data_IF_651315556572
#
_entry.id   IF_651315556572
#
_cell.length_a   1.000
_cell.length_b   1.000
_cell.length_c   1.000
_cell.angle_alpha   90.00
_cell.angle_beta   90.00
_cell.angle_gamma   90.00
#
_symmetry.space_group_name_H-M   'P 1'
#
loop_
_entity.id
_entity.type
_entity.pdbx_description
1 polymer ?
#
# COMPACT_ATOMS: atom_id res chain seq x y z
N UNK A 1 -8.45 29.44 21.36
CA UNK A 1 -7.02 29.19 20.53
C UNK A 1 -6.40 27.83 20.05
N UNK A 2 -6.90 26.87 20.88
CA UNK A 2 -7.15 25.28 20.38
C UNK A 2 -8.28 24.92 19.28
N UNK A 3 -9.13 25.66 18.80
CA UNK A 3 -10.27 25.34 17.63
C UNK A 3 -9.21 25.52 16.76
N UNK A 4 -8.60 26.52 16.46
CA UNK A 4 -7.72 26.09 15.33
C UNK A 4 -6.76 25.50 14.63
N UNK A 5 -6.33 24.98 15.55
CA UNK A 5 -4.83 23.72 15.38
C UNK A 5 -5.88 23.03 14.90
N UNK A 6 -6.95 22.34 15.79
CA UNK A 6 -7.79 20.95 15.41
C UNK A 6 -8.13 20.97 14.12
N UNK A 7 -8.37 22.21 13.79
CA UNK A 7 -9.33 22.67 12.09
C UNK A 7 -8.21 21.67 11.10
N UNK A 8 -7.10 22.75 10.99
CA UNK A 8 -5.69 22.30 10.28
C UNK A 8 -5.53 20.81 10.15
N UNK A 9 -5.37 20.41 10.87
CA UNK A 9 -5.00 19.01 11.75
C UNK A 9 -5.78 18.02 11.02
N UNK A 10 -6.85 18.32 11.79
CA UNK A 10 -8.30 17.12 10.70
C UNK A 10 -8.52 16.91 9.80
N UNK A 11 -8.42 18.18 9.04
CA UNK A 11 -8.70 18.14 7.49
C UNK A 11 -7.66 17.51 6.89
N UNK A 12 -6.37 17.88 7.17
CA UNK A 12 -5.16 16.94 6.78
C UNK A 12 -5.30 15.35 6.75
N UNK A 13 -5.54 15.24 8.30
CA UNK A 13 -6.35 13.55 8.46
C UNK A 13 -7.13 12.89 7.20
N UNK A 14 -7.92 13.21 7.38
CA UNK A 14 -8.98 12.93 6.60
C UNK A 14 -9.01 13.28 4.93
N UNK A 15 -8.05 14.38 4.49
CA UNK A 15 -7.50 14.22 3.05
C UNK A 15 -6.49 13.31 2.87
N UNK A 16 -5.75 12.70 3.66
CA UNK A 16 -4.70 11.68 3.70
C UNK A 16 -5.57 10.33 3.59
N UNK A 17 -6.24 10.05 4.22
CA UNK A 17 -7.61 8.60 4.86
C UNK A 17 -7.69 8.62 3.17
N UNK A 18 -8.57 9.70 2.70
CA UNK A 18 -9.40 9.46 1.50
C UNK A 18 -8.31 9.57 0.40
N UNK A 19 -7.72 10.50 0.37
CA UNK A 19 -6.44 10.21 -0.35
C UNK A 19 -5.99 9.25 -0.87
N UNK A 20 -5.77 8.54 0.35
CA UNK A 20 -4.81 6.86 0.66
C UNK A 20 -6.05 5.77 0.21
N UNK A 21 -6.83 5.94 0.11
CA UNK A 21 -8.10 5.05 0.31
C UNK A 21 -8.65 5.38 -1.64
N UNK A 22 -8.23 6.26 -2.57
CA UNK A 22 -8.45 6.25 -3.71
C UNK A 22 -7.46 5.91 -4.44
N UNK A 23 -6.41 6.02 -3.92
CA UNK A 23 -5.50 5.67 -4.39
C UNK A 23 -4.92 3.83 -4.53
N UNK A 24 -5.59 3.35 -3.01
CA UNK A 24 -5.55 2.17 -3.02
C UNK A 24 -6.61 1.52 -4.26
N UNK A 25 -7.61 1.95 -4.18
CA UNK A 25 -8.63 1.48 -4.96
C UNK A 25 -8.32 1.19 -6.39
N UNK A 26 -7.96 2.90 -7.13
CA UNK A 26 -7.66 2.47 -8.60
C UNK A 26 -6.25 2.01 -9.25
N UNK A 27 -5.22 1.91 -7.93
CA UNK A 27 -4.08 1.40 -8.47
C UNK A 27 -4.17 -0.18 -7.89
N UNK A 28 -4.79 -0.37 -7.11
CA UNK A 28 -4.77 -1.59 -6.39
C UNK A 28 -4.99 -3.23 -7.57
N UNK A 29 -5.79 -3.10 -8.22
CA UNK A 29 -6.04 -3.67 -9.51
C UNK A 29 -5.25 -4.74 -10.00
N UNK A 30 -4.53 -2.81 -10.82
CA UNK A 30 -3.30 -2.97 -11.69
C UNK A 30 -1.60 -3.27 -11.21
N UNK A 31 -1.84 -3.15 -9.73
CA UNK A 31 -0.06 -3.82 -9.13
C UNK A 31 -0.71 -5.44 -8.58
N UNK A 32 -2.15 -5.94 -8.68
CA UNK A 32 -2.44 -7.33 -8.14
C UNK A 32 -1.60 -7.94 -9.82
N UNK A 33 -2.33 -7.53 -10.75
CA UNK A 33 -2.49 -7.73 -11.82
C UNK A 33 -0.65 -8.37 -12.72
N UNK A 34 0.16 -7.30 -11.99
CA UNK A 34 1.54 -6.99 -12.64
C UNK A 34 2.10 -7.68 -11.69
N UNK A 35 2.18 -8.09 -10.12
CA UNK A 35 1.80 -8.92 -9.29
C UNK A 35 1.93 -10.15 -9.47
N UNK A 36 0.75 -10.38 -10.26
CA UNK A 36 0.46 -12.21 -10.62
C UNK A 36 1.46 -12.14 -11.48
N UNK A 37 1.34 -11.40 -12.55
CA UNK A 37 2.29 -11.42 -13.92
C UNK A 37 3.57 -11.91 -13.98
N UNK A 38 4.80 -10.96 -12.70
CA UNK A 38 5.65 -10.98 -12.31
C UNK A 38 6.15 -12.68 -11.03
N UNK A 39 4.78 -12.96 -10.66
CA UNK A 39 5.06 -14.41 -10.21
C UNK A 39 5.32 -15.72 -10.93
N UNK A 40 5.96 -15.46 -12.08
CA UNK A 40 6.98 -15.94 -12.93
C UNK A 40 7.98 -17.04 -12.00
N UNK A 41 7.78 -17.93 -11.68
CA UNK A 41 8.83 -18.63 -11.10
C UNK A 41 8.35 -19.33 -8.99
N UNK A 42 7.20 -19.34 -9.15
CA UNK A 42 6.42 -20.41 -8.53
C UNK A 42 5.87 -21.71 -9.62
N UNK A 43 6.85 -22.52 -10.04
CA UNK A 43 6.71 -23.45 -10.78
C UNK A 43 6.56 -24.31 -10.22
N UNK A 44 5.28 -24.66 -9.57
CA UNK A 44 4.31 -25.82 -8.22
C UNK A 44 4.67 -26.66 -8.95
N UNK A 45 5.73 -27.55 -8.47
CA UNK A 45 6.20 -29.21 -8.64
C UNK A 45 4.57 -29.26 -8.08
N UNK A 46 4.22 -30.28 -9.22
CA UNK A 46 2.91 -31.14 -9.03
C UNK A 46 3.14 -32.13 -7.80
N UNK A 47 4.20 -32.11 -7.30
CA UNK A 47 4.25 -32.99 -5.72
C UNK A 47 3.48 -32.58 -4.42
N UNK A 48 2.77 -31.36 -4.73
CA UNK A 48 2.59 -31.01 -3.08
C UNK A 48 1.06 -31.14 -3.07
N UNK A 49 0.88 -31.86 -1.66
CA UNK A 49 -0.59 -32.07 -1.41
C UNK A 49 -1.84 -30.95 -1.38
N UNK A 50 -2.51 -31.74 -2.23
CA UNK A 50 -4.12 -30.45 -2.44
C UNK A 50 -4.14 -29.46 -1.55
N UNK A 51 -3.85 -29.17 -0.60
CA UNK A 51 -4.16 -27.89 0.97
C UNK A 51 -3.20 -27.01 0.15
N UNK A 52 -2.23 -27.10 -0.39
CA UNK A 52 -1.35 -25.79 -0.93
C UNK A 52 -1.89 -25.20 -2.51
N UNK A 53 -2.56 -26.02 -2.80
CA UNK A 53 -3.36 -25.65 -4.36
C UNK A 53 -4.41 -24.17 -4.03
N UNK A 54 -5.18 -24.21 -2.64
CA UNK A 54 -6.05 -22.92 -2.62
C UNK A 54 -4.62 -21.61 -2.34
N UNK A 55 -3.77 -21.81 -2.06
CA UNK A 55 -2.97 -20.49 -1.72
C UNK A 55 -2.57 -20.36 -3.11
N UNK A 56 -2.55 -21.14 -4.20
CA UNK A 56 -1.86 -20.59 -5.45
C UNK A 56 -2.91 -19.32 -5.93
N UNK A 57 -2.02 -18.41 -6.27
CA UNK A 57 -2.72 -16.91 -6.84
C UNK A 57 -2.50 -15.80 -6.04
N UNK A 58 -2.96 -16.12 -4.40
CA UNK A 58 -2.35 -14.88 -3.46
C UNK A 58 -1.58 -14.19 -3.57
N UNK A 59 -0.72 -12.92 -4.20
CA UNK A 59 0.32 -13.03 -4.06
C UNK A 59 1.40 -12.59 -2.97
N UNK A 60 1.81 -13.10 -2.52
CA UNK A 60 2.63 -12.75 -1.38
C UNK A 60 3.44 -11.48 -0.98
N UNK A 61 3.42 -10.26 -2.10
CA UNK A 61 3.31 -9.75 -2.28
C UNK A 61 2.26 -8.28 -1.78
N UNK A 62 1.18 -8.65 -1.11
CA UNK A 62 0.35 -8.00 -1.16
C UNK A 62 0.13 -6.58 0.14
N UNK A 63 1.60 -6.81 0.35
CA UNK A 63 1.98 -5.33 1.50
C UNK A 63 2.16 -4.19 0.61
N UNK A 64 2.66 -4.58 -0.87
CA UNK A 64 2.96 -3.85 -1.77
C UNK A 64 1.59 -2.83 -2.14
N UNK A 65 0.45 -3.15 -2.23
CA UNK A 65 -0.84 -2.83 -2.21
C UNK A 65 -1.25 -1.25 -1.38
N UNK A 66 -0.69 -1.90 0.09
CA UNK A 66 -0.71 -0.99 1.15
C UNK A 66 0.30 0.30 0.81
N UNK A 67 1.98 -0.06 0.88
CA UNK A 67 2.61 0.69 0.47
C UNK A 67 2.49 1.62 -0.27
N UNK A 68 2.43 1.38 -1.65
CA UNK A 68 2.29 2.74 -2.51
C UNK A 68 0.86 3.60 -2.14
N UNK A 69 0.23 3.31 -1.59
CA UNK A 69 -1.08 4.61 -1.13
C UNK A 69 -0.64 5.22 -0.12
N UNK A 70 0.56 4.36 0.88
CA UNK A 70 1.26 5.02 2.04
C UNK A 70 2.37 6.04 1.65
N UNK A 71 3.17 5.54 0.80
CA UNK A 71 4.08 6.63 -0.04
C UNK A 71 3.16 7.86 -0.46
N UNK A 72 2.65 7.33 -1.57
CA UNK A 72 1.97 9.08 -2.28
C UNK A 72 1.30 9.81 -1.11
N UNK A 73 0.13 9.08 -0.21
CA UNK A 73 -0.28 10.34 0.34
C UNK A 73 0.35 10.87 1.69
N UNK A 74 1.52 10.02 2.21
CA UNK A 74 2.80 10.75 2.72
C UNK A 74 3.23 11.80 2.21
N UNK A 75 4.09 11.86 0.80
CA UNK A 75 4.51 12.73 -0.21
C UNK A 75 3.68 13.84 0.15
N UNK A 76 2.18 13.94 -0.46
CA UNK A 76 1.44 14.98 -0.62
C UNK A 76 1.17 15.90 1.04
N UNK A 77 0.83 15.18 1.67
CA UNK A 77 0.02 15.56 3.08
C UNK A 77 1.07 16.10 4.50
N UNK A 78 1.68 15.13 4.42
CA UNK A 78 3.06 14.33 5.58
C UNK A 78 3.37 16.13 5.39
N UNK A 79 3.88 16.12 6.65
CA UNK A 79 5.17 17.42 7.28
C UNK A 79 6.32 16.55 6.72
N UNK A 80 6.97 17.37 6.00
CA UNK A 80 8.64 17.48 5.87
C UNK A 80 9.21 17.33 7.20
N UNK A 81 9.90 16.21 7.41
CA UNK A 81 10.95 16.55 7.97
C UNK A 81 11.73 15.76 8.13
N UNK A 82 13.21 15.23 8.87
CA UNK A 82 14.30 13.97 8.67
C UNK A 82 13.86 13.11 8.62
N UNK A 83 12.72 12.98 9.66
CA UNK A 83 12.36 11.73 10.21
C UNK A 83 10.83 10.74 9.18
N UNK A 84 10.59 11.90 8.23
CA UNK A 84 9.84 11.20 6.97
C UNK A 84 10.56 10.53 6.12
N UNK A 85 11.71 11.50 5.92
CA UNK A 85 12.46 10.91 4.50
C UNK A 85 13.16 9.91 4.99
N UNK A 86 13.72 10.00 5.90
CA UNK A 86 14.14 8.46 6.39
C UNK A 86 13.49 7.10 6.57
N UNK A 87 12.02 7.23 6.80
CA UNK A 87 11.28 6.32 6.91
C UNK A 87 11.01 6.06 5.49
N UNK A 88 10.86 7.33 4.34
CA UNK A 88 10.37 6.95 2.74
C UNK A 88 11.74 6.06 2.51
N UNK A 89 13.18 6.47 2.84
CA UNK A 89 14.16 5.72 2.12
C UNK A 89 14.64 4.78 3.32
N UNK A 90 14.45 4.35 3.84
CA UNK A 90 15.19 3.28 4.82
C UNK A 90 14.72 1.97 4.26
#
# INVERSE_FOLDING_TARGET
>A
MLSGLFSAISIRIIFSIFTSFLVAVFIGPGVIENLKSRQIGQNIREEGVQSHKKKAGIPTMGGVIILIPVIITTLLWAKWNIFVGVVLFS
#
